data_IF_670905442837
#
_entry.id   IF_670905442837
#
_cell.length_a   1.000
_cell.length_b   1.000
_cell.length_c   1.000
_cell.angle_alpha   90.00
_cell.angle_beta   90.00
_cell.angle_gamma   90.00
#
_symmetry.space_group_name_H-M   'P 1'
#
loop_
_entity.id
_entity.type
_entity.pdbx_description
1 polymer ?
#
# COMPACT_ATOMS: atom_id res chain seq x y z
N UNK A 1 -0.14 -6.38 6.45
CA UNK A 1 0.55 -5.21 5.14
C UNK A 1 2.21 -6.34 5.71
N UNK A 2 2.79 -6.24 4.30
CA UNK A 2 4.42 -6.88 5.02
C UNK A 2 4.90 -5.63 4.98
N UNK A 3 6.08 -5.60 6.12
CA UNK A 3 6.99 -4.11 5.97
C UNK A 3 8.17 -4.62 6.28
N UNK A 4 9.03 -4.05 5.28
CA UNK A 4 10.74 -4.37 4.68
C UNK A 4 11.15 -2.72 6.18
N UNK A 5 12.14 -3.19 6.28
CA UNK A 5 13.20 -2.14 6.54
C UNK A 5 13.82 -1.80 5.21
N UNK A 6 14.57 -0.65 5.39
CA UNK A 6 15.23 -0.29 4.25
C UNK A 6 16.54 -0.94 3.82
N UNK A 7 17.19 -1.09 5.17
CA UNK A 7 18.61 -2.28 4.79
C UNK A 7 18.05 -3.72 3.99
N UNK A 8 17.01 -4.07 4.38
CA UNK A 8 16.75 -5.59 3.63
C UNK A 8 16.26 -5.12 2.38
N UNK A 9 15.84 -3.67 1.88
CA UNK A 9 15.10 -3.68 0.26
C UNK A 9 16.53 -3.53 -0.49
N UNK A 10 16.02 -4.15 -1.60
CA UNK A 10 16.57 -3.92 -3.07
C UNK A 10 15.43 -3.56 -3.91
N UNK A 11 15.69 -2.57 -4.47
CA UNK A 11 14.75 -2.11 -5.59
C UNK A 11 14.67 -3.17 -7.05
N UNK A 12 13.51 -2.95 -7.53
CA UNK A 12 13.36 -3.93 -8.89
C UNK A 12 14.64 -4.17 -9.62
N UNK A 13 15.09 -5.51 -9.50
CA UNK A 13 16.08 -5.57 -11.06
C UNK A 13 15.83 -4.88 -12.21
N UNK A 14 17.01 -4.83 -12.76
CA UNK A 14 16.64 -4.05 -14.25
C UNK A 14 15.83 -4.63 -15.42
N UNK A 15 15.81 -6.15 -15.45
CA UNK A 15 14.82 -6.63 -16.35
C UNK A 15 13.99 -7.82 -15.66
N UNK A 16 13.54 -7.06 -14.76
CA UNK A 16 12.26 -7.96 -13.92
C UNK A 16 10.96 -6.76 -14.52
N UNK A 17 10.45 -7.74 -15.43
CA UNK A 17 9.32 -7.05 -16.46
C UNK A 17 7.68 -7.60 -15.67
N UNK A 18 8.40 -8.51 -14.64
CA UNK A 18 6.99 -8.49 -13.38
C UNK A 18 6.88 -7.53 -12.42
N UNK A 19 7.46 -6.46 -12.18
CA UNK A 19 7.56 -5.25 -11.22
C UNK A 19 7.41 -4.01 -12.37
N UNK A 20 6.20 -3.35 -12.08
CA UNK A 20 5.83 -1.82 -12.51
C UNK A 20 6.52 -0.83 -11.25
N UNK A 21 7.14 -0.08 -11.75
CA UNK A 21 7.65 1.38 -11.16
C UNK A 21 6.61 2.41 -12.12
N UNK A 22 5.74 2.96 -11.01
CA UNK A 22 4.51 3.39 -11.53
C UNK A 22 4.70 5.43 -10.92
N UNK A 23 5.33 5.75 -11.63
CA UNK A 23 5.69 7.72 -11.48
C UNK A 23 4.30 8.32 -10.99
N UNK A 24 4.46 9.41 -9.99
CA UNK A 24 3.57 9.79 -9.06
C UNK A 24 2.68 10.75 -10.28
N UNK A 25 2.88 11.09 -11.41
CA UNK A 25 1.77 11.69 -12.50
C UNK A 25 1.05 10.77 -13.13
N UNK A 26 1.37 9.94 -13.57
CA UNK A 26 0.73 8.68 -14.19
C UNK A 26 -0.25 8.26 -13.72
N UNK A 27 -1.39 8.49 -14.96
CA UNK A 27 -2.88 7.73 -14.14
C UNK A 27 -2.60 6.15 -14.00
N UNK A 28 -3.09 5.59 -13.12
CA UNK A 28 -2.65 4.30 -12.41
C UNK A 28 -3.98 3.33 -12.85
N UNK A 29 -5.18 4.31 -13.94
CA UNK A 29 -6.13 3.07 -14.73
C UNK A 29 -5.90 3.44 -15.90
N UNK A 30 -4.62 4.00 -16.23
CA UNK A 30 -5.07 3.70 -18.13
C UNK A 30 -3.37 2.63 -18.60
N UNK A 31 -2.50 2.46 -17.36
CA UNK A 31 -1.15 1.35 -17.19
C UNK A 31 -1.80 0.48 -17.29
N UNK A 32 -0.70 -0.71 -18.23
CA UNK A 32 -0.71 -2.15 -18.40
C UNK A 32 -0.07 -3.46 -17.26
N UNK A 33 -1.21 -3.62 -17.00
CA UNK A 33 -0.93 -4.38 -15.55
C UNK A 33 -0.51 -6.00 -16.05
N UNK A 34 -0.57 -6.11 -17.94
CA UNK A 34 -0.25 -8.00 -18.00
C UNK A 34 1.19 -8.57 -17.48
N UNK A 35 0.70 -9.45 -16.77
CA UNK A 35 2.20 -10.08 -16.47
C UNK A 35 2.79 -9.24 -15.30
N UNK A 36 1.98 -8.39 -15.05
CA UNK A 36 2.70 -7.40 -13.82
C UNK A 36 1.85 -8.48 -12.09
N UNK A 37 3.35 -8.64 -11.45
CA UNK A 37 2.75 -9.09 -10.12
C UNK A 37 3.29 -7.92 -8.99
N UNK A 38 3.78 -7.26 -9.20
CA UNK A 38 3.87 -5.82 -8.25
C UNK A 38 4.24 -4.76 -8.87
N UNK A 39 3.77 -3.45 -8.21
CA UNK A 39 3.77 -2.31 -8.50
C UNK A 39 4.29 -1.20 -6.87
N UNK A 40 4.82 -0.70 -7.48
CA UNK A 40 6.18 0.16 -6.51
C UNK A 40 5.29 1.69 -7.08
N UNK A 41 5.06 1.80 -5.60
CA UNK A 41 4.34 3.10 -5.34
C UNK A 41 5.87 4.03 -4.80
N UNK A 42 6.03 5.33 -5.53
CA UNK A 42 7.05 6.38 -4.47
C UNK A 42 6.65 7.31 -3.87
N UNK A 43 7.40 7.41 -2.44
CA UNK A 43 6.60 8.56 -1.64
C UNK A 43 8.05 9.80 -1.61
N UNK A 44 8.10 10.75 -2.45
CA UNK A 44 9.20 11.63 -2.77
C UNK A 44 9.32 12.51 -1.08
N UNK A 45 8.26 12.36 -0.31
CA UNK A 45 8.36 12.88 0.84
C UNK A 45 7.30 12.56 1.87
N UNK A 46 7.03 12.45 3.42
CA UNK A 46 5.80 12.37 4.01
C UNK A 46 4.48 12.94 3.43
N UNK A 47 4.30 14.62 2.84
CA UNK A 47 3.34 14.96 2.54
C UNK A 47 3.17 14.73 1.06
N UNK A 48 3.26 13.91 0.30
CA UNK A 48 2.86 14.05 -1.33
C UNK A 48 2.06 12.38 -1.31
N UNK A 49 0.83 13.26 -1.17
CA UNK A 49 -0.88 11.69 -1.28
C UNK A 49 -0.28 11.03 -2.71
N UNK A 50 -0.02 11.68 -3.73
CA UNK A 50 -0.24 11.08 -4.90
C UNK A 50 -0.55 9.30 -5.04
N UNK A 51 0.52 8.46 -4.51
CA UNK A 51 0.33 7.42 -4.46
C UNK A 51 -0.82 6.94 -3.52
N UNK A 52 -0.76 7.37 -2.65
CA UNK A 52 -2.30 6.62 -1.97
C UNK A 52 -3.36 6.63 -2.80
N UNK A 53 -3.91 7.35 -3.76
CA UNK A 53 -4.69 7.68 -4.53
C UNK A 53 -4.71 6.76 -6.08
N UNK A 54 -3.34 6.41 -6.58
CA UNK A 54 -3.09 5.47 -7.17
C UNK A 54 -2.97 3.79 -6.78
N UNK A 55 -2.41 3.63 -5.42
CA UNK A 55 -3.10 2.31 -5.03
C UNK A 55 -4.29 1.98 -4.90
N UNK A 56 -5.40 3.13 -4.31
CA UNK A 56 -6.81 2.74 -4.02
C UNK A 56 -7.00 2.45 -5.57
N UNK A 57 -7.04 3.39 -6.85
CA UNK A 57 -7.49 3.29 -8.01
C UNK A 57 -6.60 1.80 -8.46
N UNK A 58 -6.14 1.20 -8.39
CA UNK A 58 -5.38 0.20 -8.56
C UNK A 58 -5.96 -1.38 -7.61
N UNK A 59 -6.31 -0.98 -6.72
CA UNK A 59 -7.13 -1.55 -5.87
C UNK A 59 -8.29 -1.77 -6.32
N UNK A 60 -9.23 -1.20 -5.93
CA UNK A 60 -10.23 -0.42 -6.21
C UNK A 60 -11.41 -0.16 -7.23
N UNK A 61 -10.65 0.30 -8.61
CA UNK A 61 -11.27 0.39 -9.99
C UNK A 61 -10.21 -0.46 -10.75
N UNK A 62 -9.42 -1.12 -10.67
CA UNK A 62 -8.12 -2.10 -12.02
C UNK A 62 -8.37 -3.68 -11.29
N UNK A 63 -8.73 -3.72 -10.31
CA UNK A 63 -8.75 -4.96 -8.99
C UNK A 63 -7.62 -5.62 -9.08
N UNK A 64 -6.48 -4.90 -9.14
CA UNK A 64 -5.26 -5.60 -9.32
C UNK A 64 -4.80 -6.29 -8.07
N UNK A 65 -4.50 -7.66 -8.10
CA UNK A 65 -4.52 -8.15 -7.37
C UNK A 65 -3.28 -8.74 -6.42
N UNK A 66 -2.07 -8.03 -6.83
CA UNK A 66 -0.53 -8.08 -6.78
C UNK A 66 -0.21 -7.37 -6.01
N UNK A 67 0.94 -7.17 -5.39
CA UNK A 67 1.75 -6.62 -4.39
C UNK A 67 1.53 -5.17 -4.59
N UNK A 68 1.05 -3.94 -4.02
CA UNK A 68 1.53 -2.65 -4.06
C UNK A 68 2.31 -2.24 -2.71
N UNK A 69 3.63 -1.94 -3.34
CA UNK A 69 4.57 -1.35 -2.23
C UNK A 69 4.99 -0.34 -2.53
N UNK A 70 4.60 0.22 -1.07
CA UNK A 70 5.06 2.04 -0.90
C UNK A 70 6.94 1.94 -0.89
N UNK A 71 7.42 2.78 -1.42
CA UNK A 71 9.01 3.06 -1.11
C UNK A 71 9.11 4.21 -1.26
N UNK A 72 10.47 4.93 -0.90
CA UNK A 72 11.02 6.45 -0.79
C UNK A 72 10.17 6.55 0.94
N UNK A 73 9.83 7.62 1.27
CA UNK A 73 9.96 8.51 2.74
C UNK A 73 8.71 8.32 3.42
N UNK A 74 8.53 6.85 3.96
CA UNK A 74 7.42 5.91 4.03
C UNK A 74 8.11 6.00 5.90
N UNK A 75 6.82 6.81 6.48
CA UNK A 75 6.83 6.37 8.10
C UNK A 75 5.93 5.14 8.56
N UNK A 76 6.32 4.84 9.78
CA UNK A 76 5.18 4.25 10.73
C UNK A 76 3.71 4.64 10.74
N UNK A 77 3.42 6.03 11.06
CA UNK A 77 2.17 6.42 11.01
C UNK A 77 1.33 6.21 9.92
N UNK A 78 1.63 6.26 9.14
CA UNK A 78 1.00 6.39 7.91
C UNK A 78 0.94 4.59 7.02
N UNK A 79 1.38 3.92 7.59
CA UNK A 79 1.19 2.68 7.42
C UNK A 79 -0.47 1.65 7.31
N UNK A 80 -1.03 2.26 8.74
CA UNK A 80 -2.59 1.82 8.62
C UNK A 80 -2.91 2.31 7.04
N UNK A 81 -2.80 3.83 7.30
CA UNK A 81 -3.66 4.20 6.16
C UNK A 81 -3.06 3.47 4.75
N UNK A 82 -1.71 3.49 4.34
CA UNK A 82 -1.41 2.35 3.33
C UNK A 82 -2.00 1.48 2.98
N UNK A 83 -2.31 0.64 4.30
CA UNK A 83 -3.01 -0.43 4.34
C UNK A 83 -4.67 -0.62 3.44
N UNK A 84 -4.99 0.32 4.57
CA UNK A 84 -6.35 0.57 3.97
C UNK A 84 -7.06 1.53 2.26
N UNK A 85 -5.12 1.88 2.14
CA UNK A 85 -5.54 2.62 0.97
C UNK A 85 -5.51 1.00 -0.29
N UNK A 86 -4.96 0.28 0.21
CA UNK A 86 -4.40 -0.88 -0.78
C UNK A 86 -3.40 -1.33 -0.98
N UNK A 87 -2.61 -0.85 -0.52
CA UNK A 87 -1.02 -1.39 -0.30
C UNK A 87 -0.85 -2.60 0.31
N UNK A 88 0.08 -3.38 -0.10
CA UNK A 88 0.22 -4.86 0.79
C UNK A 88 1.36 -4.96 1.05
N UNK A 89 2.61 -4.06 0.94
CA UNK A 89 3.60 -4.01 1.41
C UNK A 89 4.11 -2.47 1.14
N UNK A 90 5.48 -2.39 2.26
CA UNK A 90 5.81 -1.12 2.28
C UNK A 90 7.24 -0.88 2.67
N UNK A 91 8.39 -0.16 2.26
CA UNK A 91 9.29 0.07 2.40
C UNK A 91 10.03 1.42 3.56
N UNK A 92 9.71 0.73 4.85
CA UNK A 92 10.07 1.75 5.42
C UNK A 92 11.39 2.56 5.22
N UNK A 93 11.45 4.11 5.33
CA UNK A 93 12.70 5.08 5.23
C UNK A 93 13.82 4.52 6.20
N UNK A 94 15.02 5.00 5.77
CA UNK A 94 16.04 5.08 6.61
C UNK A 94 15.78 5.53 8.27
N UNK A 95 16.61 4.60 9.23
CA UNK A 95 16.84 5.11 10.44
C UNK A 95 15.36 4.63 11.99
N UNK A 96 14.37 3.58 10.73
CA UNK A 96 12.97 3.90 11.51
C UNK A 96 12.84 2.20 11.56
N UNK A 97 12.48 1.80 12.70
CA UNK A 97 12.56 0.46 12.82
C UNK A 97 11.37 -0.11 12.57
N UNK A 98 11.39 -1.35 11.90
CA UNK A 98 10.32 -1.92 11.69
C UNK A 98 9.69 -2.85 12.81
N UNK A 99 10.21 -3.04 14.44
CA UNK A 99 9.86 -3.71 15.32
C UNK A 99 8.67 -2.57 15.60
N UNK A 100 8.67 -1.50 15.40
CA UNK A 100 7.37 -0.34 15.87
C UNK A 100 6.58 -0.63 14.88
N UNK A 101 6.75 -0.97 13.82
CA UNK A 101 5.13 -1.19 13.17
C UNK A 101 4.01 -1.76 13.23
N UNK A 102 4.52 -2.88 14.34
CA UNK A 102 3.22 -3.54 14.95
C UNK A 102 2.66 -3.25 15.58
N UNK A 103 2.64 -2.38 16.12
CA UNK A 103 2.11 -1.74 17.32
C UNK A 103 1.47 -0.75 16.96
N UNK A 104 1.66 -0.16 15.51
CA UNK A 104 0.79 0.81 14.77
C UNK A 104 -0.45 0.40 14.42
N UNK A 105 -0.06 -1.12 14.00
CA UNK A 105 -1.49 -1.58 13.64
C UNK A 105 -2.54 -2.00 14.93
N UNK A 106 -1.80 -2.75 16.14
CA UNK A 106 -2.65 -2.88 17.00
C UNK A 106 -2.85 -2.23 17.52
N UNK A 107 -2.73 -0.64 17.57
CA UNK A 107 -3.46 0.92 18.24
C UNK A 107 -4.80 1.04 17.69
N UNK A 108 -5.29 0.03 16.44
CA UNK A 108 -6.46 0.29 16.22
C UNK A 108 -7.25 -1.10 15.75
N UNK A 109 -8.50 -1.47 16.79
CA UNK A 109 -9.13 -2.93 16.64
C UNK A 109 -9.85 -2.67 15.19
N UNK A 110 -10.29 -1.88 14.79
CA UNK A 110 -11.09 -2.09 13.59
C UNK A 110 -11.73 -0.52 13.20
N UNK A 111 -12.43 -0.12 12.39
CA UNK A 111 -12.29 0.97 11.22
C UNK A 111 -14.32 1.19 11.44
N UNK A 112 -15.07 1.89 11.74
CA UNK A 112 -16.42 2.41 11.51
C UNK A 112 -16.61 2.62 10.02
N UNK A 113 -15.54 2.92 8.64
CA UNK A 113 -15.80 3.15 7.38
C UNK A 113 -15.24 1.93 6.50
N UNK A 114 -15.86 1.51 5.34
CA UNK A 114 -14.77 0.41 4.65
C UNK A 114 -13.77 1.34 3.77
N UNK A 115 -12.34 0.58 3.63
CA UNK A 115 -11.79 0.96 2.87
C UNK A 115 -11.44 0.25 1.50
N UNK A 116 -10.02 0.29 1.24
CA UNK A 116 -9.83 -0.77 0.13
C UNK A 116 -9.51 -2.28 -0.58
N UNK A 117 -9.60 -2.77 0.98
CA UNK A 117 -9.00 -4.19 1.36
C UNK A 117 -10.24 -4.38 2.42
N UNK A 118 -11.39 -3.90 3.49
CA UNK A 118 -12.58 -4.14 3.90
C UNK A 118 -13.28 -3.07 2.99
N UNK A 119 -14.28 -3.91 2.21
CA UNK A 119 -15.11 -2.97 1.53
C UNK A 119 -16.47 -2.91 2.07
N UNK A 120 -16.63 -3.94 3.39
CA UNK A 120 -18.03 -3.58 4.04
C UNK A 120 -17.75 -2.59 5.11
N UNK A 121 -18.61 -1.50 5.50
CA UNK A 121 -18.54 -0.86 6.97
C UNK A 121 -18.90 -1.52 8.00
N UNK A 122 -18.12 -0.77 9.27
CA UNK A 122 -18.39 -1.75 10.05
C UNK A 122 -19.82 -2.29 10.88
N UNK A 123 -20.66 -1.27 10.44
CA UNK A 123 -22.45 -1.34 10.59
C UNK A 123 -23.30 -2.53 9.66
N UNK A 124 -22.19 -2.70 8.56
CA UNK A 124 -22.97 -3.86 7.95
C UNK A 124 -22.28 -4.87 7.89
N UNK A 125 -21.66 -4.97 8.60
CA UNK A 125 -20.92 -6.68 9.28
C UNK A 125 -21.58 -7.09 10.36
N UNK A 126 -22.45 -6.63 11.24
CA UNK A 126 -23.37 -7.07 12.02
C UNK A 126 -24.84 -7.30 11.80
N UNK A 127 -25.14 -7.29 10.34
CA UNK A 127 -26.30 -7.45 10.29
C UNK A 127 -26.62 -9.05 9.68
N UNK A 128 -25.17 -9.67 9.28
CA UNK A 128 -25.16 -11.44 9.34
C UNK A 128 -25.23 -12.29 10.31
N UNK A 129 -24.59 -11.69 11.71
CA UNK A 129 -24.23 -12.42 12.88
C UNK A 129 -26.10 -12.51 13.68
N UNK A 130 -26.50 -12.21 13.38
CA UNK A 130 -28.39 -12.34 13.84
C UNK A 130 -29.04 -13.05 12.52
#
# INVERSE_FOLDING_TARGET
MQILASKDYQGPAENDASVLVLANDVNALEVSLDGIRQVDLFFPNFTDGRAFSQAYLLRRRRGFAGDIRATGDVLIDQLVQMQRTGFSSAVLREGVDSADAKRQFERFGGYYQADAVERRPHFGLEQEAA
#
